data_IF_838588434754
#
_entry.id   IF_838588434754
#
_cell.length_a   1.000
_cell.length_b   1.000
_cell.length_c   1.000
_cell.angle_alpha   90.00
_cell.angle_beta   90.00
_cell.angle_gamma   90.00
#
_symmetry.space_group_name_H-M   'P 1'
#
loop_
_entity.id
_entity.type
_entity.pdbx_description
1 polymer ?
#
# COMPACT_ATOMS: atom_id res chain seq x y z
N UNK A 1 41.72 9.14 -27.72
CA UNK A 1 42.27 7.84 -27.19
C UNK A 1 41.10 8.15 -25.90
N UNK A 2 40.09 7.89 -25.74
CA UNK A 2 39.50 7.18 -24.04
C UNK A 2 37.73 6.72 -23.74
N UNK A 3 37.42 5.76 -25.52
CA UNK A 3 36.31 5.51 -25.54
C UNK A 3 36.12 3.99 -25.86
N UNK A 4 37.09 3.10 -25.00
CA UNK A 4 37.02 1.93 -25.02
C UNK A 4 36.75 1.32 -23.82
N UNK A 5 36.33 1.55 -22.34
CA UNK A 5 36.48 0.66 -21.17
C UNK A 5 35.25 0.09 -21.11
N UNK A 6 34.22 1.45 -21.55
CA UNK A 6 32.19 1.26 -21.40
C UNK A 6 32.12 0.03 -22.44
N UNK A 7 32.65 -0.14 -23.33
CA UNK A 7 31.98 -0.97 -24.12
C UNK A 7 32.04 -2.92 -24.12
N UNK A 8 33.78 -3.02 -22.93
CA UNK A 8 33.97 -4.00 -22.31
C UNK A 8 33.13 -5.31 -21.46
N UNK A 9 32.27 -3.77 -20.87
CA UNK A 9 31.43 -4.29 -19.27
C UNK A 9 30.61 -4.83 -19.96
N UNK A 10 29.68 -4.54 -21.43
CA UNK A 10 28.60 -4.82 -21.50
C UNK A 10 28.32 -6.19 -22.48
N UNK A 11 29.75 -6.84 -22.47
CA UNK A 11 29.45 -7.72 -23.51
C UNK A 11 29.74 -9.23 -22.65
N UNK A 12 30.38 -8.59 -21.52
CA UNK A 12 30.96 -9.72 -20.54
C UNK A 12 29.45 -10.20 -19.60
N UNK A 13 28.60 -9.53 -19.29
CA UNK A 13 26.97 -10.01 -18.77
C UNK A 13 26.04 -10.62 -19.63
N UNK A 14 26.20 -10.58 -21.06
CA UNK A 14 25.28 -11.25 -22.13
C UNK A 14 25.65 -12.64 -22.47
N UNK A 15 26.68 -12.99 -21.86
CA UNK A 15 26.66 -14.41 -22.07
C UNK A 15 26.59 -15.58 -20.67
N UNK A 16 25.98 -15.21 -19.97
CA UNK A 16 25.17 -16.43 -18.89
C UNK A 16 24.07 -16.62 -19.21
N UNK A 17 23.72 -17.31 -20.72
CA UNK A 17 22.49 -18.35 -20.95
C UNK A 17 21.50 -18.50 -19.62
N UNK A 18 20.55 -18.07 -20.22
CA UNK A 18 19.42 -18.90 -20.63
C UNK A 18 19.25 -20.34 -19.82
N UNK A 19 18.72 -19.78 -18.74
CA UNK A 19 18.23 -20.72 -18.03
C UNK A 19 16.39 -20.29 -17.64
N UNK A 20 15.50 -20.03 -18.14
CA UNK A 20 14.22 -19.98 -17.40
C UNK A 20 14.06 -20.67 -15.90
N UNK A 21 13.94 -20.19 -15.00
CA UNK A 21 13.22 -20.77 -13.99
C UNK A 21 11.45 -20.80 -14.78
N UNK A 22 11.34 -22.31 -14.37
CA UNK A 22 9.56 -22.50 -14.90
C UNK A 22 8.92 -21.82 -13.75
N UNK A 23 8.10 -20.97 -14.45
CA UNK A 23 7.44 -20.55 -13.26
C UNK A 23 6.82 -21.41 -12.54
N UNK A 24 7.42 -21.45 -11.25
CA UNK A 24 6.86 -22.41 -9.79
C UNK A 24 5.91 -22.17 -9.45
N UNK A 25 5.38 -23.18 -8.94
CA UNK A 25 3.48 -23.05 -8.95
C UNK A 25 3.94 -21.66 -7.41
N UNK A 26 2.66 -21.23 -7.60
CA UNK A 26 2.48 -19.69 -6.48
C UNK A 26 2.94 -20.65 -4.74
N UNK A 27 3.89 -20.16 -4.38
CA UNK A 27 4.44 -20.74 -3.06
C UNK A 27 2.64 -20.66 -1.93
N UNK A 28 2.55 -22.20 -1.36
CA UNK A 28 1.16 -22.49 -0.77
C UNK A 28 1.76 -21.47 0.53
N UNK A 29 1.65 -20.93 0.89
CA UNK A 29 1.56 -20.50 2.65
C UNK A 29 2.42 -19.23 2.94
N UNK A 30 2.73 -18.08 1.51
CA UNK A 30 2.92 -16.55 2.44
C UNK A 30 1.75 -15.81 2.55
N UNK A 31 1.96 -15.68 3.70
CA UNK A 31 0.77 -14.96 4.62
C UNK A 31 0.77 -13.91 4.27
N UNK A 32 -0.47 -13.74 3.10
CA UNK A 32 -1.06 -11.62 3.33
C UNK A 32 -1.24 -11.23 4.40
N UNK A 33 -0.74 -10.46 5.34
CA UNK A 33 -0.47 -9.50 6.31
C UNK A 33 0.66 -9.88 6.82
N UNK A 34 1.50 -8.52 6.93
CA UNK A 34 2.60 -8.74 7.83
C UNK A 34 2.23 -8.97 9.28
N UNK A 35 2.62 -10.02 9.82
CA UNK A 35 2.54 -9.69 11.56
C UNK A 35 2.53 -8.41 12.15
N UNK A 36 1.75 -7.52 11.98
CA UNK A 36 2.40 -6.23 12.54
C UNK A 36 2.35 -6.40 13.89
N UNK A 37 3.33 -6.37 15.01
CA UNK A 37 3.60 -5.82 16.47
C UNK A 37 2.00 -6.20 17.06
N UNK A 38 2.35 -7.18 18.50
CA UNK A 38 1.06 -7.33 19.56
C UNK A 38 1.55 -6.06 20.57
N UNK A 39 0.36 -5.44 20.77
CA UNK A 39 0.51 -4.50 21.95
C UNK A 39 -0.09 -5.02 22.46
N UNK A 40 0.23 -6.06 24.16
CA UNK A 40 -0.26 -6.66 24.68
C UNK A 40 -1.31 -5.92 25.89
N UNK A 41 -2.80 -5.57 25.32
CA UNK A 41 -4.14 -5.53 26.82
C UNK A 41 -3.44 -7.22 27.06
N UNK A 42 -4.17 -7.28 28.51
CA UNK A 42 -3.87 -7.83 29.24
C UNK A 42 -5.01 -9.33 29.74
N UNK A 43 -5.86 -9.07 28.49
CA UNK A 43 -7.08 -10.30 28.11
C UNK A 43 -6.31 -10.66 26.60
N UNK A 44 -5.36 -11.60 26.52
CA UNK A 44 -4.83 -12.66 25.39
C UNK A 44 -5.48 -13.02 24.63
N UNK A 45 -6.08 -11.84 23.26
CA UNK A 45 -6.52 -12.19 21.99
C UNK A 45 -6.38 -10.91 21.19
N UNK A 46 -5.94 -11.05 20.12
CA UNK A 46 -5.61 -9.78 18.86
C UNK A 46 -7.25 -9.33 19.10
N UNK A 47 -7.89 -8.41 19.38
CA UNK A 47 -8.91 -7.88 19.42
C UNK A 47 -8.80 -6.84 17.81
N UNK A 48 -7.79 -7.20 17.26
CA UNK A 48 -7.78 -6.37 16.09
C UNK A 48 -8.84 -6.39 15.07
N UNK A 49 -9.40 -7.60 14.70
CA UNK A 49 -10.18 -7.58 13.87
C UNK A 49 -11.76 -7.53 14.42
N UNK A 50 -12.41 -6.98 15.20
CA UNK A 50 -13.34 -7.35 15.67
C UNK A 50 -13.82 -6.00 15.15
N UNK A 51 -15.01 -5.91 14.22
CA UNK A 51 -15.25 -4.14 14.00
C UNK A 51 -17.00 -3.96 14.29
N UNK A 52 -16.85 -2.95 14.95
CA UNK A 52 -18.18 -2.55 15.46
C UNK A 52 -19.09 -2.14 13.68
N UNK A 53 -20.56 -2.59 13.88
CA UNK A 53 -21.43 -2.53 13.05
C UNK A 53 -21.13 -0.81 12.66
N UNK A 54 -21.38 0.26 13.98
CA UNK A 54 -21.21 1.93 13.81
C UNK A 54 -19.33 2.09 13.39
N UNK A 55 -18.53 1.64 13.38
CA UNK A 55 -17.14 1.83 12.92
C UNK A 55 -17.14 1.28 11.55
N UNK A 56 -17.54 0.19 11.39
CA UNK A 56 -17.76 -0.48 9.78
C UNK A 56 -18.29 0.57 8.72
N UNK A 57 -19.87 0.95 9.45
CA UNK A 57 -20.46 2.17 8.73
C UNK A 57 -20.00 3.05 8.55
N UNK A 58 -19.51 4.05 9.33
CA UNK A 58 -18.78 5.19 9.16
C UNK A 58 -17.86 4.95 8.17
N UNK A 59 -16.65 4.08 8.12
CA UNK A 59 -15.91 3.72 6.51
C UNK A 59 -16.70 3.53 5.10
N UNK A 60 -17.99 2.94 5.31
CA UNK A 60 -18.38 2.70 4.46
C UNK A 60 -19.05 4.45 3.69
N UNK A 61 -19.63 5.52 5.04
CA UNK A 61 -20.87 6.30 4.24
C UNK A 61 -19.44 7.56 4.45
N UNK A 62 -18.16 7.44 4.83
CA UNK A 62 -17.06 8.38 4.22
C UNK A 62 -16.26 8.00 3.28
N UNK A 63 -16.53 7.02 2.45
CA UNK A 63 -16.29 6.74 1.81
C UNK A 63 -16.80 7.46 0.38
N UNK A 64 -15.91 7.77 -1.25
CA UNK A 64 -16.49 8.21 -2.27
C UNK A 64 -17.16 7.14 -3.10
N UNK A 65 -18.62 6.86 -3.47
CA UNK A 65 -19.18 6.24 -3.95
C UNK A 65 -18.84 5.17 -5.12
N UNK A 66 -17.98 6.62 -6.20
CA UNK A 66 -18.57 6.02 -7.34
C UNK A 66 -16.96 5.83 -7.59
N UNK A 67 -15.79 5.27 -6.68
CA UNK A 67 -14.85 5.11 -7.17
C UNK A 67 -14.56 3.65 -7.76
N UNK A 68 -14.04 3.23 -8.82
CA UNK A 68 -13.89 2.21 -9.62
C UNK A 68 -13.64 1.04 -8.49
N UNK A 69 -14.54 -0.31 -9.07
CA UNK A 69 -15.29 -1.14 -8.39
C UNK A 69 -13.82 -2.49 -8.62
N UNK A 70 -13.92 -3.29 -7.92
CA UNK A 70 -12.36 -4.55 -7.97
C UNK A 70 -13.59 -5.72 -9.19
N UNK A 71 -12.81 -6.77 -9.36
CA UNK A 71 -13.70 -8.13 -10.00
C UNK A 71 -15.01 -8.37 -9.86
N UNK A 72 -15.41 -8.07 -8.36
CA UNK A 72 -17.05 -8.18 -8.55
C UNK A 72 -18.22 -7.24 -8.69
N UNK A 73 -17.31 -6.18 -9.76
CA UNK A 73 -18.27 -5.10 -10.08
C UNK A 73 -18.85 -4.43 -8.90
N UNK A 74 -18.98 -4.18 -7.71
CA UNK A 74 -19.78 -3.34 -6.65
C UNK A 74 -18.78 -2.46 -6.21
N UNK A 75 -19.22 -1.10 -6.07
CA UNK A 75 -18.91 -0.11 -5.99
C UNK A 75 -19.38 0.51 -4.29
N UNK A 76 -18.06 1.66 -3.92
CA UNK A 76 -18.99 1.91 -2.55
C UNK A 76 -20.16 2.36 -2.51
N UNK A 77 -21.21 3.13 -3.29
CA UNK A 77 -22.28 3.38 -3.81
C UNK A 77 -23.27 2.38 -3.40
N UNK A 78 -23.16 1.30 -3.54
CA UNK A 78 -23.90 0.00 -3.65
C UNK A 78 -23.79 -0.44 -2.10
N UNK A 79 -22.77 -0.41 -1.36
CA UNK A 79 -23.04 -0.44 0.08
C UNK A 79 -23.55 0.61 0.32
N UNK A 80 -23.43 1.85 0.08
CA UNK A 80 -24.17 2.67 1.21
C UNK A 80 -26.00 3.16 0.90
N UNK A 81 -25.95 2.40 -0.43
CA UNK A 81 -27.74 2.41 -0.84
C UNK A 81 -28.29 1.17 -0.17
N UNK A 82 -27.29 0.04 -0.16
CA UNK A 82 -27.82 -0.91 0.56
C UNK A 82 -27.55 -1.40 1.74
N UNK A 83 -27.36 -0.91 2.42
CA UNK A 83 -26.44 -1.41 4.33
C UNK A 83 -27.53 -2.08 5.04
N UNK A 84 -28.32 -1.83 4.84
CA UNK A 84 -29.44 -2.79 5.77
C UNK A 84 -29.54 -4.18 5.42
N UNK A 85 -29.45 -4.06 3.67
CA UNK A 85 -29.33 -5.80 3.38
C UNK A 85 -27.93 -6.14 3.51
N UNK A 86 -27.21 -5.45 3.07
CA UNK A 86 -25.88 -6.38 2.89
C UNK A 86 -25.14 -6.05 4.42
N UNK A 87 -25.71 -5.28 5.62
CA UNK A 87 -24.44 -5.09 6.92
C UNK A 87 -24.49 -6.62 7.57
N UNK A 88 -25.32 -7.85 7.07
CA UNK A 88 -25.12 -8.35 7.89
C UNK A 88 -23.90 -9.42 7.53
N UNK A 89 -24.22 -9.90 6.00
CA UNK A 89 -22.82 -10.38 5.32
C UNK A 89 -21.63 -9.77 5.90
N UNK A 90 -21.35 -8.18 5.78
CA UNK A 90 -19.99 -7.25 5.58
C UNK A 90 -19.97 -7.72 7.65
N UNK A 91 -20.57 -8.05 8.68
CA UNK A 91 -20.11 -8.20 9.69
C UNK A 91 -20.07 -9.86 9.85
N UNK A 92 -20.23 -10.51 8.80
CA UNK A 92 -19.85 -11.71 9.26
C UNK A 92 -18.96 -12.24 8.18
N UNK A 93 -17.84 -11.05 7.21
CA UNK A 93 -16.61 -11.29 6.60
C UNK A 93 -15.77 -10.95 8.02
N UNK A 94 -15.88 -10.02 8.57
CA UNK A 94 -15.49 -9.62 10.15
C UNK A 94 -14.92 -10.66 10.81
N UNK A 95 -16.33 -11.37 11.78
CA UNK A 95 -16.41 -12.43 11.88
C UNK A 95 -15.51 -13.54 11.54
N UNK A 96 -15.49 -13.81 10.38
CA UNK A 96 -14.52 -15.24 9.73
C UNK A 96 -13.35 -15.00 9.31
N UNK A 97 -12.94 -13.45 9.52
CA UNK A 97 -11.77 -13.07 9.59
C UNK A 97 -10.62 -13.49 10.47
N UNK A 98 -11.41 -13.19 11.89
CA UNK A 98 -11.25 -12.83 13.35
C UNK A 98 -10.97 -14.20 13.83
N UNK A 99 -11.62 -15.56 13.14
CA UNK A 99 -11.82 -16.63 13.59
C UNK A 99 -10.89 -17.48 13.01
N UNK A 100 -10.47 -16.42 11.65
CA UNK A 100 -9.34 -17.30 10.63
C UNK A 100 -9.98 -18.50 9.83
N UNK A 101 -11.25 -18.28 9.55
CA UNK A 101 -12.06 -19.38 8.62
C UNK A 101 -11.49 -19.05 7.46
N UNK A 102 -11.35 -20.26 6.85
CA UNK A 102 -11.45 -20.37 5.53
C UNK A 102 -12.53 -20.41 4.52
N UNK A 103 -12.37 -19.31 3.29
CA UNK A 103 -13.84 -18.84 2.52
C UNK A 103 -13.76 -17.44 2.08
N UNK A 104 -12.49 -17.05 2.46
CA UNK A 104 -12.86 -15.19 2.00
C UNK A 104 -11.85 -15.48 0.86
N UNK A 105 -11.12 -16.19 0.08
CA UNK A 105 -10.39 -15.86 -0.82
C UNK A 105 -11.01 -15.37 -1.65
N UNK A 106 -12.38 -15.32 -2.35
CA UNK A 106 -12.76 -14.64 -3.14
C UNK A 106 -12.60 -13.10 -3.21
N UNK A 107 -12.53 -12.64 -2.07
CA UNK A 107 -12.55 -11.55 -1.11
C UNK A 107 -11.32 -10.39 -1.95
N UNK A 108 -10.40 -11.47 -1.77
CA UNK A 108 -8.78 -11.10 -2.14
C UNK A 108 -9.06 -11.03 -3.56
N UNK A 109 -9.39 -11.70 -4.70
CA UNK A 109 -9.51 -11.32 -5.84
C UNK A 109 -9.39 -9.72 -6.29
N UNK A 110 -8.41 -9.52 -6.63
CA UNK A 110 -8.15 -8.47 -7.36
C UNK A 110 -7.90 -8.23 -9.14
N UNK A 111 -8.05 -7.20 -9.63
CA UNK A 111 -7.21 -7.21 -11.29
C UNK A 111 -6.89 -6.12 -11.48
N UNK A 112 -5.44 -6.75 -12.14
CA UNK A 112 -4.76 -5.75 -12.33
C UNK A 112 -4.94 -4.88 -13.73
N UNK A 113 -4.40 -3.72 -13.87
CA UNK A 113 -4.72 -3.11 -15.21
C UNK A 113 -3.29 -2.22 -15.33
N UNK A 114 -2.92 -1.57 -16.43
CA UNK A 114 -1.66 -0.86 -17.01
C UNK A 114 -1.98 0.29 -17.37
N UNK A 115 -2.09 1.51 -16.84
CA UNK A 115 -2.24 2.55 -17.10
C UNK A 115 -1.13 3.70 -17.91
N UNK A 116 -0.80 3.93 -19.34
CA UNK A 116 0.34 4.48 -19.85
C UNK A 116 0.62 5.82 -19.10
N UNK A 117 1.63 6.06 -18.46
CA UNK A 117 2.44 7.30 -17.67
C UNK A 117 2.38 8.32 -19.16
N UNK A 118 2.39 8.07 -20.17
CA UNK A 118 2.41 9.12 -21.45
C UNK A 118 1.85 8.20 -22.93
N UNK A 119 1.93 9.49 -23.35
CA UNK A 119 1.54 8.91 -24.80
C UNK A 119 2.37 8.29 -25.50
N UNK A 120 2.25 7.46 -26.27
CA UNK A 120 2.76 6.52 -27.15
C UNK A 120 3.93 5.42 -26.54
N UNK A 121 3.07 5.53 -25.01
CA UNK A 121 4.00 4.26 -24.06
C UNK A 121 4.32 3.21 -24.81
N UNK A 122 5.79 2.57 -25.13
CA UNK A 122 6.01 1.63 -25.49
C UNK A 122 7.14 0.63 -24.43
N UNK A 123 7.31 0.88 -23.84
CA UNK A 123 8.34 -0.24 -22.65
C UNK A 123 7.09 -0.11 -21.25
N UNK A 124 7.44 -1.82 -20.60
CA UNK A 124 7.29 -1.21 -19.58
C UNK A 124 6.86 -0.78 -18.63
N UNK A 125 8.10 0.12 -18.33
CA UNK A 125 8.38 0.73 -17.56
C UNK A 125 7.56 2.64 -17.36
N UNK A 126 6.77 2.26 -18.52
CA UNK A 126 6.54 3.63 -19.03
C UNK A 126 4.72 3.52 -18.62
N UNK A 127 4.47 2.50 -18.06
CA UNK A 127 3.32 1.85 -17.22
C UNK A 127 3.11 2.39 -15.87
N UNK A 128 1.99 2.40 -15.53
CA UNK A 128 1.62 2.43 -14.08
C UNK A 128 0.63 1.45 -13.71
N UNK A 129 1.44 0.21 -13.18
CA UNK A 129 0.38 -0.86 -12.94
C UNK A 129 -0.74 -0.67 -11.48
N UNK A 130 -2.13 -0.83 -12.04
CA UNK A 130 -3.26 -0.11 -10.75
C UNK A 130 -3.40 -2.06 -10.52
N UNK A 131 -4.14 -1.31 -9.31
CA UNK A 131 -4.56 -2.74 -8.90
C UNK A 131 -6.43 -2.78 -8.14
N UNK A 132 -7.24 -3.30 -8.68
CA UNK A 132 -8.11 -2.70 -8.41
C UNK A 132 -9.08 -4.19 -7.75
N UNK A 133 -9.37 -3.86 -6.31
CA UNK A 133 -9.88 -4.96 -5.19
C UNK A 133 -11.00 -5.10 -4.93
N UNK A 134 -12.22 -6.05 -4.67
CA UNK A 134 -13.20 -5.86 -4.21
C UNK A 134 -13.03 -5.16 -2.83
N UNK A 135 -14.59 -4.33 -3.31
CA UNK A 135 -14.76 -3.01 -2.18
C UNK A 135 -15.35 -3.69 -0.72
N UNK A 136 -15.34 -5.09 -0.07
CA UNK A 136 -15.63 -5.73 0.82
C UNK A 136 -13.88 -5.83 1.42
N UNK A 137 -13.00 -6.15 0.32
CA UNK A 137 -11.36 -6.14 1.01
C UNK A 137 -10.94 -4.89 1.21
N UNK A 138 -11.72 -3.66 0.20
CA UNK A 138 -11.61 -2.39 0.83
C UNK A 138 -11.65 -1.52 2.44
N UNK A 139 -13.04 -2.01 1.94
CA UNK A 139 -13.88 -1.85 3.87
C UNK A 139 -13.00 -3.07 5.00
N UNK A 140 -12.21 -3.68 4.45
CA UNK A 140 -11.80 -4.52 6.04
C UNK A 140 -10.11 -3.45 5.88
N UNK A 141 -9.73 -3.18 5.14
CA UNK A 141 -8.67 -2.16 4.88
C UNK A 141 -8.77 -0.76 5.44
N UNK A 142 -9.70 -0.38 5.08
CA UNK A 142 -9.88 1.45 5.60
C UNK A 142 -10.26 1.16 7.40
N UNK A 143 -11.20 0.22 7.84
CA UNK A 143 -11.27 -0.42 9.32
C UNK A 143 -9.84 -0.41 9.69
N UNK A 144 -9.05 -1.22 9.82
CA UNK A 144 -7.69 -1.53 10.24
C UNK A 144 -7.18 -0.63 9.82
N UNK A 145 -6.79 0.29 9.05
CA UNK A 145 -6.39 1.62 8.67
C UNK A 145 -6.38 2.98 9.59
N UNK A 146 -7.95 2.82 9.75
CA UNK A 146 -8.30 3.76 10.63
C UNK A 146 -7.69 3.80 11.85
N UNK A 147 -7.86 2.44 12.47
CA UNK A 147 -7.52 2.11 13.88
C UNK A 147 -5.67 2.13 14.25
N UNK A 148 -5.27 1.85 12.40
CA UNK A 148 -3.36 1.87 12.61
C UNK A 148 -3.50 3.69 12.85
N UNK A 149 -4.11 4.47 12.38
CA UNK A 149 -3.25 5.57 12.16
C UNK A 149 -3.77 6.18 14.10
N UNK A 150 -4.50 5.72 14.92
CA UNK A 150 -4.51 5.81 16.42
C UNK A 150 -3.08 5.72 17.13
N UNK A 151 -2.21 4.56 16.41
CA UNK A 151 -1.36 4.48 17.01
C UNK A 151 0.05 4.57 16.12
N UNK A 152 -0.17 4.99 15.04
CA UNK A 152 1.15 5.85 14.17
C UNK A 152 1.37 6.90 14.81
N UNK A 153 0.86 7.54 15.43
CA UNK A 153 1.32 9.40 16.69
C UNK A 153 2.34 9.00 17.05
N UNK A 154 2.50 7.72 17.95
CA UNK A 154 3.19 7.18 18.85
C UNK A 154 4.87 6.33 18.37
N UNK A 155 4.75 6.28 16.78
CA UNK A 155 5.63 5.23 16.68
C UNK A 155 6.09 6.01 14.93
N UNK A 156 5.65 7.19 14.81
CA UNK A 156 6.19 7.67 13.55
C UNK A 156 7.10 9.40 14.29
N UNK A 157 8.28 9.49 13.81
CA UNK A 157 8.81 10.79 14.17
C UNK A 157 9.25 11.66 13.48
N UNK A 158 9.13 13.26 13.82
CA UNK A 158 8.37 14.36 13.71
C UNK A 158 8.97 14.82 12.00
N UNK A 159 10.11 14.00 11.77
CA UNK A 159 10.59 14.42 10.40
C UNK A 159 10.30 13.74 9.58
N UNK A 160 9.00 12.72 9.60
CA UNK A 160 8.13 12.31 8.81
C UNK A 160 7.18 13.14 8.58
N UNK A 161 7.40 13.76 7.05
CA UNK A 161 6.10 14.92 6.97
C UNK A 161 5.19 14.55 5.83
N UNK A 162 5.51 13.57 4.78
CA UNK A 162 4.55 12.69 4.01
C UNK A 162 3.60 11.34 4.68
N UNK A 163 2.52 11.47 4.19
CA UNK A 163 1.61 10.40 4.29
C UNK A 163 1.12 10.17 5.96
N UNK A 164 1.38 11.22 6.70
CA UNK A 164 0.34 11.27 7.66
C UNK A 164 -0.31 12.34 8.19
N UNK A 165 -1.35 11.73 9.06
CA UNK A 165 -2.53 12.94 9.04
C UNK A 165 -1.65 14.32 9.63
N UNK A 166 -2.05 15.11 8.67
CA UNK A 166 -1.57 16.72 8.91
C UNK A 166 -0.69 17.22 8.77
N UNK A 167 0.33 16.07 8.14
CA UNK A 167 1.62 16.53 7.05
C UNK A 167 1.48 17.02 6.49
N UNK A 168 1.84 17.63 5.94
CA UNK A 168 1.71 18.29 4.14
C UNK A 168 3.45 17.93 3.68
N UNK A 169 3.44 17.55 2.43
CA UNK A 169 4.84 17.49 1.74
C UNK A 169 5.75 18.81 1.62
N UNK A 170 4.74 20.05 1.44
CA UNK A 170 5.73 21.12 2.00
C UNK A 170 6.67 21.30 2.82
N UNK A 171 6.00 20.79 3.85
CA UNK A 171 6.83 20.93 5.32
C UNK A 171 7.96 20.10 5.19
N UNK A 172 8.10 19.05 4.05
CA UNK A 172 8.98 18.24 4.50
C UNK A 172 10.34 19.36 3.66
N UNK A 173 9.74 20.45 2.18
CA UNK A 173 10.57 20.69 1.66
C UNK A 173 11.12 22.38 2.43
N UNK A 174 10.39 22.71 2.82
CA UNK A 174 10.45 23.67 4.26
C UNK A 174 11.84 23.75 4.93
N UNK A 175 11.60 22.56 5.47
CA UNK A 175 12.64 21.61 6.57
C UNK A 175 14.05 21.68 6.04
N UNK A 176 14.17 20.77 4.73
CA UNK A 176 14.97 20.45 3.57
C UNK A 176 15.69 22.00 3.47
N UNK A 177 15.05 23.08 3.12
CA UNK A 177 15.13 24.60 2.38
C UNK A 177 15.81 25.06 3.62
N UNK A 178 15.58 25.12 4.46
CA UNK A 178 16.23 25.59 6.20
C UNK A 178 17.22 25.20 6.47
N UNK A 179 18.03 23.72 6.36
CA UNK A 179 18.97 22.86 6.13
C UNK A 179 19.94 23.58 5.59
N UNK A 180 19.53 23.38 4.20
CA UNK A 180 20.48 24.13 3.22
C UNK A 180 20.74 25.48 3.54
N UNK A 181 20.02 27.04 3.85
CA UNK A 181 19.91 27.84 3.95
C UNK A 181 21.41 28.30 5.45
N UNK A 182 20.98 27.45 6.53
CA UNK A 182 21.91 27.24 7.72
C UNK A 182 23.18 26.80 7.38
N UNK A 183 23.09 25.77 6.44
CA UNK A 183 24.69 24.97 6.53
C UNK A 183 25.33 26.57 5.12
N UNK A 184 24.71 26.95 4.39
CA UNK A 184 25.25 28.19 3.67
C UNK A 184 25.45 29.37 4.37
N UNK A 185 24.82 29.71 5.23
CA UNK A 185 25.35 30.79 5.98
C UNK A 185 26.11 30.44 7.21
N UNK A 186 26.33 29.56 7.39
CA UNK A 186 27.62 29.11 8.77
C UNK A 186 28.60 28.41 7.64
N UNK A 187 28.68 28.81 6.64
CA UNK A 187 29.89 28.53 5.64
C UNK A 187 30.27 26.84 6.18
N UNK A 188 29.53 25.96 6.44
CA UNK A 188 29.72 24.74 6.51
C UNK A 188 29.48 23.85 4.88
N UNK A 189 30.24 22.69 4.66
CA UNK A 189 30.20 21.72 3.73
C UNK A 189 29.13 21.06 4.09
N UNK A 190 27.91 20.37 3.91
CA UNK A 190 26.94 19.52 3.82
C UNK A 190 27.11 18.56 2.23
N UNK A 191 26.43 17.23 2.49
CA UNK A 191 25.99 16.11 1.60
C UNK A 191 24.56 16.10 1.54
N UNK A 192 23.94 16.02 0.76
CA UNK A 192 22.80 15.79 0.68
C UNK A 192 22.69 14.15 -0.25
N UNK A 193 21.82 13.22 0.57
CA UNK A 193 21.37 11.63 0.02
C UNK A 193 20.61 11.71 -0.75
N UNK A 194 19.89 11.43 -1.26
CA UNK A 194 19.03 10.90 -2.05
C UNK A 194 18.81 9.35 -2.12
N UNK A 195 18.06 8.65 -1.83
CA UNK A 195 17.51 7.83 -1.29
C UNK A 195 15.96 7.16 -2.19
N UNK A 196 16.54 6.02 -3.15
CA UNK A 196 15.32 5.60 -3.88
C UNK A 196 15.03 4.27 -3.78
N UNK A 197 14.37 3.25 -3.19
CA UNK A 197 13.56 2.21 -3.39
C UNK A 197 13.25 1.99 -4.75
N UNK A 198 13.71 0.69 -5.84
CA UNK A 198 12.55 0.21 -6.68
C UNK A 198 11.55 -0.49 -5.83
N UNK A 199 10.52 -0.68 -6.70
CA UNK A 199 9.30 -1.33 -6.36
C UNK A 199 9.97 -2.93 -5.76
N UNK A 200 9.45 -2.78 -4.62
CA UNK A 200 9.27 -3.88 -4.10
C UNK A 200 8.16 -5.34 -4.80
#
# INVERSE_FOLDING_TARGET
MERQWAKAAVAAEWKIEHSHPPCGPLLPGVPLLPKMVPEMDGRGSPTLVRGSEEEIQRVIFSAEGDKASGPDGFTFRFFQTFWTLVKVDILQVFTKLQSGTPGLGRLNASLFTLIPKRDGASDVDEYCLICLVNVCYMIVSKVLATRMKLVSADLIEEEQTAFIPGGNLEDGYMVAQEIITALTKDKRSGVALKLYFAKA
#
